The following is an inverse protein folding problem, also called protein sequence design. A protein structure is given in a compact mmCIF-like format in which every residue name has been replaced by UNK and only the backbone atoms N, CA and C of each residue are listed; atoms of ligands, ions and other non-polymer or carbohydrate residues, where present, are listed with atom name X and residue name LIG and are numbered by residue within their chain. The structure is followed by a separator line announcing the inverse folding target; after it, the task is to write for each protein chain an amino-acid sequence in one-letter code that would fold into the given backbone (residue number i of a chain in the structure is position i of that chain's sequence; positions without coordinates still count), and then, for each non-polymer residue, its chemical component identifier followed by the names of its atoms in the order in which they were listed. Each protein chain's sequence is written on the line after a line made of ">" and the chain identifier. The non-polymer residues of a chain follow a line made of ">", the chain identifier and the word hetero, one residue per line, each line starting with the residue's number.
data_IF_780542953177
#
_entry.id   IF_780542953177
#
_cell.length_a   1.000
_cell.length_b   1.000
_cell.length_c   1.000
_cell.angle_alpha   90.00
_cell.angle_beta   90.00
_cell.angle_gamma   90.00
#
_symmetry.space_group_name_H-M   'P 1'
#
loop_
_entity.id
_entity.type
_entity.pdbx_description
1 polymer ?
#
# COMPACT_ATOMS: atom_id res chain seq x y z
N UNK A 1 -16.35 55.20 2.05
CA UNK A 1 -15.61 55.79 0.80
C UNK A 1 -14.43 55.45 0.24
N UNK A 2 -14.80 54.92 -1.03
CA UNK A 2 -13.27 54.99 -1.79
C UNK A 2 -12.37 53.63 -1.71
N UNK A 3 -12.44 52.36 -2.36
CA UNK A 3 -11.53 51.73 -3.19
C UNK A 3 -12.67 50.29 -3.46
N UNK A 4 -13.27 50.69 -4.70
CA UNK A 4 -13.54 49.81 -5.50
C UNK A 4 -13.46 49.91 -6.70
N UNK A 5 -12.59 48.96 -7.70
CA UNK A 5 -11.66 49.72 -8.65
C UNK A 5 -10.44 49.26 -9.45
N UNK A 6 -9.88 48.30 -9.34
CA UNK A 6 -8.80 47.72 -9.95
C UNK A 6 -8.75 46.52 -10.41
N UNK A 7 -9.52 45.87 -11.30
CA UNK A 7 -9.32 44.67 -11.57
C UNK A 7 -10.48 44.27 -12.39
N UNK A 8 -10.35 44.50 -13.06
CA UNK A 8 -11.17 44.30 -15.11
C UNK A 8 -10.51 45.21 -15.95
N UNK A 9 -9.35 44.08 -16.17
CA UNK A 9 -8.59 44.79 -17.65
C UNK A 9 -7.84 43.74 -17.93
N UNK A 10 -7.49 42.56 -18.16
CA UNK A 10 -6.85 41.53 -18.72
C UNK A 10 -7.69 39.91 -19.49
N UNK A 11 -8.53 39.93 -20.37
CA UNK A 11 -9.24 39.12 -20.84
C UNK A 11 -10.06 39.54 -21.75
N UNK A 12 -8.62 39.87 -22.55
CA UNK A 12 -9.47 40.28 -24.66
C UNK A 12 -7.85 40.22 -25.24
N UNK A 13 -7.00 39.94 -25.04
CA UNK A 13 -6.16 39.57 -26.70
C UNK A 13 -5.45 38.15 -26.56
N UNK A 14 -6.70 37.53 -26.80
CA UNK A 14 -6.17 36.15 -27.97
C UNK A 14 -7.46 35.23 -28.43
N UNK A 15 -7.71 36.47 -29.48
CA UNK A 15 -8.35 35.28 -30.42
C UNK A 15 -8.41 36.48 -31.54
N UNK A 16 -7.56 36.11 -32.31
CA UNK A 16 -7.55 36.45 -33.67
C UNK A 16 -5.93 36.25 -34.73
N UNK A 17 -6.07 34.91 -35.32
CA UNK A 17 -5.28 34.59 -36.19
C UNK A 17 -5.50 32.68 -36.78
N UNK A 18 -6.57 32.72 -37.30
CA UNK A 18 -7.05 31.07 -38.45
C UNK A 18 -8.12 31.92 -39.34
N UNK A 19 -7.84 32.94 -39.91
CA UNK A 19 -8.95 32.97 -41.55
C UNK A 19 -7.26 33.81 -42.49
N UNK A 20 -7.25 32.37 -43.63
CA UNK A 20 -7.05 32.89 -44.83
C UNK A 20 -5.86 31.90 -45.19
N UNK A 21 -6.69 31.14 -46.47
CA UNK A 21 -6.21 30.10 -47.51
C UNK A 21 -7.13 29.37 -47.76
N UNK A 22 -7.68 29.75 -48.99
CA UNK A 22 -8.52 29.07 -49.39
C UNK A 22 -7.72 29.31 -51.00
N UNK A 23 -8.08 28.16 -50.99
CA UNK A 23 -8.11 27.70 -53.34
C UNK A 23 -6.80 26.52 -53.69
N UNK A 24 -7.28 25.73 -54.31
CA UNK A 24 -6.90 24.92 -55.10
C UNK A 24 -7.03 23.71 -55.56
N UNK A 25 -7.98 23.35 -56.41
CA UNK A 25 -8.05 21.96 -56.82
C UNK A 25 -6.50 21.02 -56.97
N UNK A 26 -6.81 20.15 -57.08
CA UNK A 26 -5.87 19.23 -57.75
C UNK A 26 -6.03 17.57 -56.77
N UNK A 27 -6.75 16.54 -57.96
CA UNK A 27 -6.79 15.16 -57.69
C UNK A 27 -5.39 14.58 -57.81
N UNK A 28 -4.88 13.65 -56.70
CA UNK A 28 -3.81 12.80 -56.89
C UNK A 28 -4.25 11.74 -55.80
N UNK A 29 -4.48 9.97 -56.67
CA UNK A 29 -4.72 9.48 -55.48
C UNK A 29 -3.10 8.62 -55.29
N UNK A 30 -2.73 8.74 -54.22
CA UNK A 30 -1.91 8.05 -53.70
C UNK A 30 -2.16 7.47 -52.27
N UNK A 31 -2.20 5.92 -52.11
CA UNK A 31 -2.20 5.09 -50.82
C UNK A 31 -1.14 5.39 -50.37
N UNK A 32 -1.71 5.99 -49.03
CA UNK A 32 -0.33 6.34 -47.63
C UNK A 32 -1.17 5.38 -46.82
N UNK A 33 0.18 4.09 -47.03
CA UNK A 33 0.19 3.14 -45.78
C UNK A 33 0.36 4.20 -44.19
N UNK A 34 -0.69 3.84 -43.59
CA UNK A 34 -0.21 4.24 -42.40
C UNK A 34 0.32 3.55 -41.88
N UNK A 35 1.43 3.81 -41.57
CA UNK A 35 2.52 3.31 -40.86
C UNK A 35 1.83 3.68 -39.14
N UNK A 36 1.86 3.01 -38.43
CA UNK A 36 1.23 2.79 -37.06
C UNK A 36 2.57 1.93 -36.52
N UNK A 37 3.53 3.05 -36.75
CA UNK A 37 4.60 3.29 -35.54
C UNK A 37 4.01 4.27 -34.60
N UNK A 38 3.22 3.07 -33.90
CA UNK A 38 2.88 3.91 -32.07
C UNK A 38 3.81 4.14 -31.30
N UNK A 39 4.70 4.98 -30.67
CA UNK A 39 5.58 5.24 -30.49
C UNK A 39 5.27 4.56 -29.04
N UNK A 40 5.79 3.56 -28.53
CA UNK A 40 5.58 2.98 -27.23
C UNK A 40 5.61 4.02 -26.36
N UNK A 41 5.10 4.62 -25.87
CA UNK A 41 4.62 5.63 -24.56
C UNK A 41 5.48 4.57 -23.53
N UNK A 42 6.35 5.37 -22.68
CA UNK A 42 7.50 4.96 -21.72
C UNK A 42 6.04 5.26 -20.70
N UNK A 43 5.37 3.90 -20.24
CA UNK A 43 4.77 3.18 -19.15
C UNK A 43 5.26 3.47 -17.80
N UNK A 44 5.46 4.71 -17.05
CA UNK A 44 5.30 4.70 -15.90
C UNK A 44 4.54 4.81 -14.54
N UNK A 45 4.47 3.88 -13.79
CA UNK A 45 3.73 3.80 -12.63
C UNK A 45 4.14 4.51 -11.91
N UNK A 46 3.48 5.85 -10.61
CA UNK A 46 3.83 5.69 -9.53
C UNK A 46 3.57 4.67 -8.06
N UNK A 47 4.78 4.45 -7.33
CA UNK A 47 4.30 3.48 -6.47
C UNK A 47 4.32 4.34 -4.73
N UNK A 48 3.92 4.11 -3.92
CA UNK A 48 4.09 4.47 -2.34
C UNK A 48 3.85 3.29 -1.65
N UNK A 49 4.99 3.34 -0.88
CA UNK A 49 5.71 2.38 -0.18
C UNK A 49 6.73 3.05 0.95
N UNK A 50 6.68 2.02 2.13
CA UNK A 50 7.71 2.73 3.41
C UNK A 50 9.01 2.32 3.66
N UNK A 51 9.27 1.08 3.45
CA UNK A 51 10.75 0.25 4.02
C UNK A 51 11.39 -0.14 2.38
N UNK A 52 12.44 0.94 2.84
CA UNK A 52 13.54 0.29 1.59
C UNK A 52 14.16 -0.59 1.49
N UNK A 53 14.10 -1.69 2.51
CA UNK A 53 15.27 -2.95 2.61
C UNK A 53 14.22 -3.73 2.24
N UNK A 54 12.98 -3.49 2.40
CA UNK A 54 12.10 -4.92 2.11
C UNK A 54 10.92 -4.82 0.91
N UNK A 55 10.11 -3.36 1.11
CA UNK A 55 9.05 -3.54 -0.15
C UNK A 55 9.09 -2.49 -1.55
N UNK A 56 10.10 -1.31 -0.82
CA UNK A 56 10.88 -1.01 -2.01
C UNK A 56 12.03 -1.89 -3.34
N UNK A 57 12.73 -2.79 -2.27
CA UNK A 57 13.47 -3.48 -2.67
C UNK A 57 12.49 -4.57 -3.65
N UNK A 58 11.50 -5.10 -3.35
CA UNK A 58 10.42 -5.85 -3.88
C UNK A 58 9.77 -5.63 -5.02
N UNK A 59 9.50 -3.80 -4.67
CA UNK A 59 9.21 -3.45 -5.80
C UNK A 59 10.25 -3.39 -7.09
N UNK A 60 11.27 -2.52 -7.09
CA UNK A 60 12.81 -2.40 -7.68
C UNK A 60 12.51 -4.16 -8.68
N UNK A 61 12.76 -5.46 -7.97
CA UNK A 61 12.85 -6.50 -8.44
C UNK A 61 11.32 -7.35 -9.34
N UNK A 62 10.58 -6.21 -9.10
CA UNK A 62 9.06 -6.80 -9.92
C UNK A 62 9.26 -5.75 -11.13
N UNK A 63 9.94 -4.94 -10.76
CA UNK A 63 10.20 -3.64 -12.08
C UNK A 63 10.65 -4.69 -12.98
N UNK A 64 11.92 -4.87 -12.47
CA UNK A 64 13.43 -5.37 -13.26
C UNK A 64 12.89 -7.12 -14.33
N UNK A 65 11.57 -7.87 -13.27
CA UNK A 65 10.86 -8.83 -13.99
C UNK A 65 9.96 -8.41 -14.70
N UNK A 66 9.23 -7.37 -14.53
CA UNK A 66 8.27 -6.74 -15.53
C UNK A 66 8.87 -6.29 -17.48
N UNK A 67 9.93 -5.70 -16.67
CA UNK A 67 11.14 -4.83 -18.04
C UNK A 67 11.86 -6.16 -19.24
N UNK A 68 11.64 -7.52 -18.41
CA UNK A 68 11.83 -8.36 -19.73
C UNK A 68 10.95 -8.60 -20.93
N UNK A 69 9.60 -8.58 -20.65
CA UNK A 69 8.85 -7.73 -21.55
C UNK A 69 8.38 -6.89 -22.05
N UNK A 70 8.39 -6.40 -21.50
CA UNK A 70 8.18 -4.71 -21.21
C UNK A 70 9.05 -3.71 -20.68
N UNK A 71 10.24 -3.46 -22.31
CA UNK A 71 11.83 -2.90 -21.73
C UNK A 71 11.55 -1.61 -21.08
N UNK A 72 10.76 -0.88 -22.05
CA UNK A 72 10.56 0.92 -21.41
C UNK A 72 9.83 0.99 -20.41
N UNK A 73 8.90 -0.05 -19.66
CA UNK A 73 8.35 0.30 -18.47
C UNK A 73 9.31 0.82 -17.15
N UNK A 74 8.56 1.95 -15.97
CA UNK A 74 9.16 1.94 -15.28
C UNK A 74 8.66 2.08 -13.97
N UNK A 75 8.41 2.00 -12.88
CA UNK A 75 7.99 2.63 -11.59
C UNK A 75 8.59 3.87 -10.66
N UNK A 76 7.92 4.67 -10.73
CA UNK A 76 8.52 5.59 -10.09
C UNK A 76 7.93 5.56 -8.41
N UNK A 77 8.96 4.85 -7.47
CA UNK A 77 9.00 4.34 -6.62
C UNK A 77 9.13 5.55 -4.99
N UNK A 78 8.08 5.79 -4.30
CA UNK A 78 8.43 7.36 -3.74
C UNK A 78 8.26 6.41 -2.15
N UNK A 79 9.45 6.63 -1.64
CA UNK A 79 9.09 6.38 -0.21
C UNK A 79 8.61 7.30 0.76
N UNK A 80 7.61 6.80 1.55
CA UNK A 80 6.88 7.69 2.36
C UNK A 80 6.49 6.74 3.55
N UNK A 81 6.35 7.22 4.46
CA UNK A 81 5.52 7.04 6.16
C UNK A 81 4.34 6.61 6.41
N UNK A 82 4.23 5.22 6.64
CA UNK A 82 2.58 4.78 6.44
C UNK A 82 1.69 5.56 6.79
N UNK A 83 1.69 6.33 7.90
CA UNK A 83 0.96 7.56 8.12
C UNK A 83 0.31 8.20 7.26
N UNK A 84 1.57 9.01 6.89
CA UNK A 84 1.39 9.94 5.40
C UNK A 84 0.60 9.46 4.43
N UNK A 85 1.16 8.13 4.07
CA UNK A 85 0.25 7.41 2.88
C UNK A 85 -1.82 7.51 3.07
N UNK A 86 -1.78 6.89 4.08
CA UNK A 86 -3.53 6.80 4.42
C UNK A 86 -3.74 8.14 4.94
N UNK A 87 -3.08 9.09 5.25
CA UNK A 87 -3.83 10.60 5.58
C UNK A 87 -3.66 11.11 4.19
N UNK A 88 -3.15 10.80 3.17
CA UNK A 88 -3.34 11.56 2.20
C UNK A 88 -4.41 10.54 1.45
N UNK A 89 -4.49 9.39 1.39
CA UNK A 89 -5.82 8.82 0.79
C UNK A 89 -6.97 9.49 1.58
N UNK A 90 -7.21 9.58 2.61
CA UNK A 90 -8.15 10.61 3.29
C UNK A 90 -8.82 11.34 2.74
N UNK A 91 -7.37 12.30 2.85
CA UNK A 91 -7.61 13.88 2.61
C UNK A 91 -8.58 13.85 0.77
N UNK A 92 -7.61 13.05 0.23
CA UNK A 92 -7.93 13.07 -1.28
C UNK A 92 -9.43 12.52 -1.64
N UNK A 93 -10.37 11.52 -0.76
CA UNK A 93 -10.97 10.91 -0.57
C UNK A 93 -12.49 11.84 -0.20
N UNK A 94 -11.71 12.67 0.89
CA UNK A 94 -12.78 13.85 1.76
C UNK A 94 -12.76 14.76 0.54
N UNK A 95 -11.69 15.31 -0.27
CA UNK A 95 -11.91 16.46 -0.91
C UNK A 95 -12.85 15.69 -2.54
N UNK A 96 -12.60 14.57 -2.71
CA UNK A 96 -12.87 13.89 -4.03
C UNK A 96 -11.99 14.47 -5.27
N UNK A 97 -10.83 14.75 -4.88
CA UNK A 97 -9.58 15.09 -5.82
C UNK A 97 -8.83 13.53 -5.62
N UNK A 98 -8.57 12.78 -6.52
CA UNK A 98 -7.54 11.44 -6.75
C UNK A 98 -6.33 11.96 -7.02
N UNK A 99 -6.40 13.66 -7.89
CA UNK A 99 -4.81 13.71 -8.95
C UNK A 99 -3.68 13.48 -8.66
N UNK A 100 -3.94 13.60 -6.88
CA UNK A 100 -2.37 13.99 -6.20
C UNK A 100 -2.02 12.35 -5.87
N UNK A 101 -3.00 11.33 -6.09
CA UNK A 101 -2.68 9.64 -5.46
C UNK A 101 -1.77 9.18 -6.52
N UNK A 102 -0.68 8.17 -5.96
CA UNK A 102 -0.34 7.30 -6.93
C UNK A 102 -0.97 6.13 -7.39
N UNK A 103 -0.16 5.14 -8.96
CA UNK A 103 -1.20 4.40 -9.53
C UNK A 103 -0.97 3.57 -8.24
N UNK A 104 -0.37 3.00 -7.75
CA UNK A 104 -0.06 1.77 -6.81
C UNK A 104 0.43 1.83 -5.12
N UNK A 105 -0.35 1.94 -4.15
CA UNK A 105 0.22 1.99 -2.67
C UNK A 105 0.17 0.54 -1.62
N UNK A 106 1.16 0.39 -1.46
CA UNK A 106 0.74 -0.23 0.07
C UNK A 106 -0.03 -0.21 1.15
N UNK A 107 -0.76 -0.99 1.74
CA UNK A 107 -1.48 -0.41 2.82
C UNK A 107 -1.74 -1.97 4.01
N UNK A 108 -1.92 -1.69 5.28
CA UNK A 108 -1.40 -2.90 6.13
C UNK A 108 -2.84 -3.59 5.98
N UNK A 109 -2.59 -4.28 6.09
CA UNK A 109 -4.26 -5.24 6.11
C UNK A 109 -4.87 -5.07 7.11
N UNK A 110 -4.65 -4.75 8.75
CA UNK A 110 -5.64 -4.12 9.31
C UNK A 110 -6.22 -2.44 9.49
N UNK A 111 -5.92 -2.42 7.93
CA UNK A 111 -7.15 -0.97 7.80
C UNK A 111 -7.19 -1.31 6.42
N UNK A 112 -6.86 -2.29 5.73
CA UNK A 112 -7.80 -2.53 4.88
C UNK A 112 -9.18 -2.20 4.51
N UNK A 113 -9.82 -3.07 4.92
CA UNK A 113 -10.94 -3.15 4.89
C UNK A 113 -12.20 -1.58 5.60
N UNK A 114 -11.50 -1.13 6.58
CA UNK A 114 -11.88 0.01 7.30
C UNK A 114 -11.97 1.24 5.92
N UNK A 115 -10.78 1.16 5.18
CA UNK A 115 -10.88 2.55 4.30
C UNK A 115 -11.10 1.87 2.84
N UNK A 116 -11.27 0.77 2.18
CA UNK A 116 -11.88 0.02 1.28
C UNK A 116 -13.96 0.06 1.18
N UNK A 117 -14.02 0.28 2.93
CA UNK A 117 -15.77 0.34 3.04
C UNK A 117 -15.82 2.01 3.16
N UNK A 118 -15.02 2.91 3.83
CA UNK A 118 -15.39 3.92 3.66
C UNK A 118 -15.24 4.96 2.68
N UNK A 119 -13.81 4.67 1.70
CA UNK A 119 -13.45 5.15 0.78
C UNK A 119 -12.94 4.63 -0.43
N UNK A 120 -14.36 4.12 -1.34
CA UNK A 120 -14.60 3.21 -2.06
C UNK A 120 -13.74 4.07 -3.54
N UNK A 121 -14.36 5.37 -3.85
CA UNK A 121 -13.41 5.84 -5.23
C UNK A 121 -11.99 5.33 -5.11
N UNK A 122 -11.19 5.60 -4.32
CA UNK A 122 -9.84 5.01 -4.24
C UNK A 122 -9.34 3.66 -3.97
N UNK A 123 -10.15 2.40 -4.31
CA UNK A 123 -9.71 1.63 -4.69
C UNK A 123 -10.22 0.77 -6.00
N UNK A 124 -9.33 0.41 -6.90
CA UNK A 124 -10.02 -0.49 -8.08
C UNK A 124 -10.21 -1.81 -7.44
N UNK A 125 -11.34 -2.47 -8.02
CA UNK A 125 -11.65 -4.02 -7.88
C UNK A 125 -11.31 -4.54 -9.16
N UNK A 126 -10.77 -5.63 -8.21
CA UNK A 126 -9.14 -6.59 -8.77
C UNK A 126 -9.70 -7.92 -9.57
N UNK A 127 -10.94 -8.22 -8.95
CA UNK A 127 -11.90 -9.53 -8.95
C UNK A 127 -11.78 -10.43 -10.34
N UNK A 128 -11.89 -9.03 -11.47
CA UNK A 128 -12.06 -10.14 -13.00
C UNK A 128 -10.73 -9.73 -13.45
N UNK A 129 -9.53 -9.04 -13.00
CA UNK A 129 -8.46 -8.28 -13.41
C UNK A 129 -7.24 -9.24 -14.27
N UNK A 130 -7.83 -10.70 -14.04
CA UNK A 130 -6.99 -11.97 -14.98
C UNK A 130 -6.08 -12.13 -13.71
N UNK A 131 -5.56 -11.55 -13.08
CA UNK A 131 -4.55 -12.45 -11.68
C UNK A 131 -5.31 -13.48 -11.37
N UNK A 132 -4.20 -14.33 -11.30
CA UNK A 132 -4.93 -15.99 -10.41
C UNK A 132 -4.49 -16.15 -9.14
N UNK A 133 -5.33 -15.42 -8.34
CA UNK A 133 -5.83 -15.17 -7.16
C UNK A 133 -5.43 -16.37 -5.91
N UNK A 134 -5.51 -17.76 -6.69
CA UNK A 134 -5.58 -19.34 -6.37
C UNK A 134 -3.74 -19.76 -5.48
N UNK A 135 -2.95 -18.48 -6.61
CA UNK A 135 -1.33 -18.27 -5.91
C UNK A 135 -1.72 -18.00 -4.70
N UNK A 136 -2.32 -17.23 -4.09
CA UNK A 136 -1.88 -16.20 -2.57
C UNK A 136 -3.04 -17.42 -1.60
N UNK A 137 -2.23 -17.28 -0.29
CA UNK A 137 -2.81 -18.11 0.92
C UNK A 137 -3.97 -17.07 0.92
N UNK A 138 -5.12 -18.06 1.67
CA UNK A 138 -6.59 -17.63 1.94
C UNK A 138 -6.97 -16.76 2.65
N UNK A 139 -6.06 -16.66 3.91
CA UNK A 139 -5.83 -15.82 5.08
C UNK A 139 -5.30 -14.43 4.69
N UNK A 140 -4.56 -14.29 3.64
CA UNK A 140 -4.09 -12.64 3.08
C UNK A 140 -5.01 -12.33 2.42
N UNK A 141 -6.02 -13.24 1.04
CA UNK A 141 -6.76 -13.09 0.38
C UNK A 141 -7.72 -12.41 1.03
N UNK A 142 -8.33 -12.81 2.51
CA UNK A 142 -9.24 -12.33 3.13
C UNK A 142 -8.98 -10.90 3.69
N UNK A 143 -7.74 -10.37 3.94
CA UNK A 143 -7.60 -9.69 4.03
C UNK A 143 -8.09 -8.61 3.20
N UNK A 144 -7.73 -8.64 1.87
CA UNK A 144 -8.36 -7.95 0.78
C UNK A 144 -9.46 -7.92 0.02
N UNK A 145 -10.42 -8.82 0.35
CA UNK A 145 -11.68 -9.20 -0.04
C UNK A 145 -12.50 -8.60 0.63
N UNK A 146 -13.16 -7.41 0.07
CA UNK A 146 -14.39 -6.35 0.87
C UNK A 146 -15.49 -7.27 0.07
N UNK A 147 -16.91 -7.73 1.17
CA UNK A 147 -18.04 -7.65 0.22
C UNK A 147 -18.14 -8.90 -0.90
N UNK A 148 -17.08 -9.71 -0.61
CA UNK A 148 -16.67 -10.91 -1.77
C UNK A 148 -15.96 -10.25 -2.88
N UNK A 149 -15.35 -9.11 -3.20
CA UNK A 149 -14.63 -8.08 -4.33
C UNK A 149 -13.28 -8.14 -3.47
N UNK A 150 -12.57 -8.58 -4.60
CA UNK A 150 -11.27 -8.36 -4.33
C UNK A 150 -10.41 -6.60 -4.89
N UNK A 151 -10.10 -5.87 -3.91
CA UNK A 151 -9.27 -4.56 -3.91
C UNK A 151 -7.91 -4.45 -3.73
N UNK A 152 -7.46 -5.59 -3.79
CA UNK A 152 -5.92 -5.90 -3.05
C UNK A 152 -4.99 -6.89 -4.01
N UNK A 153 -3.56 -6.67 -3.65
CA UNK A 153 -3.04 -7.72 -4.00
C UNK A 153 -2.11 -8.04 -2.76
N UNK A 154 -2.02 -9.70 -2.35
CA UNK A 154 -0.96 -9.92 -0.88
C UNK A 154 -0.13 -9.84 -1.61
N UNK A 155 0.72 -8.88 -0.22
CA UNK A 155 2.36 -8.61 -1.02
C UNK A 155 2.93 -9.47 -0.09
N UNK A 156 2.85 -9.59 1.61
CA UNK A 156 3.75 -10.76 2.15
C UNK A 156 2.77 -11.28 2.97
N UNK A 157 3.97 -12.33 3.86
CA UNK A 157 2.66 -13.09 4.52
C UNK A 157 3.72 -13.13 5.67
N UNK A 158 3.64 -12.18 6.42
CA UNK A 158 3.85 -12.66 7.53
C UNK A 158 3.75 -13.60 8.87
N UNK A 159 4.82 -13.66 10.06
CA UNK A 159 4.42 -14.45 11.50
C UNK A 159 4.97 -13.38 12.49
N UNK A 160 3.94 -13.68 13.45
CA UNK A 160 4.45 -12.85 14.70
C UNK A 160 5.55 -14.28 15.32
N UNK A 161 6.63 -13.69 15.46
CA UNK A 161 7.45 -14.99 16.08
C UNK A 161 7.84 -13.91 17.40
N UNK A 162 8.28 -15.21 18.71
CA UNK A 162 9.14 -14.56 20.07
C UNK A 162 10.86 -14.92 19.49
N UNK A 163 11.68 -13.28 19.69
CA UNK A 163 12.98 -13.71 20.14
C UNK A 163 13.39 -13.73 21.18
N UNK A 164 14.36 -14.58 21.95
CA UNK A 164 14.53 -15.23 22.82
C UNK A 164 15.79 -14.73 23.15
N UNK A 165 16.22 -13.98 24.09
CA UNK A 165 17.52 -13.78 24.59
C UNK A 165 18.12 -15.15 25.91
N UNK A 166 18.45 -16.07 25.06
CA UNK A 166 18.84 -17.26 25.85
C UNK A 166 19.48 -16.91 26.84
N UNK A 167 20.64 -16.39 26.71
CA UNK A 167 21.87 -15.74 27.91
C UNK A 167 21.05 -15.83 29.09
N UNK A 168 20.10 -14.79 29.06
CA UNK A 168 18.70 -14.18 30.35
C UNK A 168 18.19 -15.45 31.06
N UNK A 169 17.23 -16.23 29.94
CA UNK A 169 16.51 -17.52 30.48
C UNK A 169 17.53 -18.41 31.06
N UNK A 170 18.71 -18.56 30.57
CA UNK A 170 19.55 -19.68 31.08
C UNK A 170 20.06 -19.03 32.52
N UNK A 171 20.31 -18.05 32.53
CA UNK A 171 20.66 -16.93 34.04
C UNK A 171 19.55 -17.76 35.06
N UNK A 172 18.24 -17.55 34.55
CA UNK A 172 17.25 -17.67 35.66
C UNK A 172 17.11 -19.42 35.42
N UNK A 173 17.79 -19.89 35.19
CA UNK A 173 17.94 -20.96 35.51
C UNK A 173 16.62 -22.20 34.38
N UNK A 174 16.12 -21.28 33.31
CA UNK A 174 15.41 -22.07 32.44
C UNK A 174 15.98 -22.33 31.13
N UNK A 175 15.42 -22.98 29.94
CA UNK A 175 15.93 -23.19 28.74
C UNK A 175 15.12 -22.68 27.64
N UNK A 176 15.17 -22.25 26.62
CA UNK A 176 14.36 -22.00 25.32
C UNK A 176 13.13 -23.01 25.23
N UNK A 177 13.35 -24.11 25.40
CA UNK A 177 12.15 -25.35 25.54
C UNK A 177 11.09 -25.29 26.54
N UNK A 178 12.02 -24.69 27.60
CA UNK A 178 10.51 -23.91 28.60
C UNK A 178 9.38 -22.95 28.01
N UNK A 179 9.42 -22.47 26.94
CA UNK A 179 8.52 -21.61 26.46
C UNK A 179 8.09 -21.86 25.26
N UNK A 180 7.92 -23.50 24.78
CA UNK A 180 7.50 -23.78 23.40
C UNK A 180 6.21 -24.26 24.08
N UNK A 181 4.98 -24.37 23.59
CA UNK A 181 3.75 -24.62 23.98
C UNK A 181 3.28 -24.23 24.93
N UNK A 182 3.42 -23.07 25.70
CA UNK A 182 3.10 -22.65 26.63
C UNK A 182 1.91 -22.01 27.12
N UNK A 183 1.28 -21.91 27.85
CA UNK A 183 -0.02 -20.65 28.40
C UNK A 183 0.31 -19.35 28.32
N UNK A 184 -0.20 -18.74 28.63
CA UNK A 184 -0.14 -16.93 29.17
C UNK A 184 -0.03 -17.10 30.73
N UNK A 185 -0.50 -18.04 31.33
CA UNK A 185 0.07 -18.17 32.59
C UNK A 185 1.01 -18.55 33.09
N UNK A 186 1.66 -20.00 32.34
CA UNK A 186 2.52 -20.64 32.42
C UNK A 186 4.12 -19.69 32.40
N UNK A 187 3.68 -18.89 30.92
CA UNK A 187 4.73 -17.90 30.42
C UNK A 187 5.08 -16.84 31.33
N UNK A 188 3.72 -16.09 32.18
CA UNK A 188 4.31 -15.26 33.21
C UNK A 188 5.16 -16.18 34.69
N UNK A 189 4.60 -17.06 35.05
CA UNK A 189 5.14 -17.48 36.20
C UNK A 189 6.83 -17.52 35.61
N UNK A 190 7.26 -18.24 34.48
CA UNK A 190 8.52 -18.56 33.96
C UNK A 190 8.94 -17.03 33.94
N UNK A 191 8.17 -15.67 33.02
CA UNK A 191 8.66 -14.68 33.08
C UNK A 191 9.04 -14.19 34.13
N UNK A 192 8.40 -13.99 35.49
CA UNK A 192 8.84 -13.49 36.78
C UNK A 192 10.30 -14.18 36.97
N UNK A 193 10.56 -15.19 36.92
CA UNK A 193 11.91 -15.99 37.64
C UNK A 193 12.95 -15.11 36.63
N UNK A 194 12.56 -14.33 34.74
CA UNK A 194 13.94 -14.29 34.41
C UNK A 194 13.79 -12.77 34.46
N UNK A 195 12.77 -11.56 35.28
CA UNK A 195 12.92 -10.32 35.38
C UNK A 195 13.29 -10.02 36.80
N UNK A 196 13.14 -11.53 37.77
CA UNK A 196 13.78 -11.03 38.81
C UNK A 196 15.22 -11.76 39.22
N UNK A 197 15.79 -12.32 38.36
CA UNK A 197 17.26 -12.62 38.33
C UNK A 197 17.88 -11.75 37.32
N UNK A 198 17.09 -11.53 36.17
CA UNK A 198 18.08 -10.37 35.35
C UNK A 198 17.86 -8.41 35.29
N UNK A 199 16.89 -8.21 36.61
CA UNK A 199 16.14 -6.92 36.31
C UNK A 199 16.34 -6.15 35.56
N UNK A 200 15.49 -7.01 34.46
CA UNK A 200 14.96 -6.09 33.25
C UNK A 200 13.75 -6.53 32.50
N UNK A 201 12.65 -5.83 31.91
CA UNK A 201 11.28 -6.31 31.61
C UNK A 201 11.86 -7.70 30.47
N UNK A 202 10.41 -8.82 30.99
CA UNK A 202 10.25 -9.29 30.33
C UNK A 202 10.14 -9.51 28.76
N UNK A 203 8.63 -8.85 28.08
CA UNK A 203 8.75 -8.33 26.78
C UNK A 203 9.10 -7.04 26.46
N UNK A 204 9.36 -6.61 25.32
CA UNK A 204 9.71 -5.52 24.47
C UNK A 204 8.48 -5.54 23.33
N UNK A 205 7.77 -4.99 22.84
CA UNK A 205 6.98 -4.86 21.59
C UNK A 205 7.74 -3.45 21.08
N UNK A 206 8.02 -3.61 19.93
CA UNK A 206 8.18 -2.44 18.62
C UNK A 206 6.54 -0.96 18.71
N UNK A 207 5.84 -1.93 18.52
CA UNK A 207 4.82 -1.33 18.60
C UNK A 207 3.58 -0.53 19.82
N UNK A 208 2.37 -0.40 19.60
CA UNK A 208 1.41 0.39 20.50
C UNK A 208 0.87 -0.51 21.16
N UNK A 209 -0.26 -1.27 20.21
CA UNK A 209 -0.98 -2.32 20.44
C UNK A 209 -0.85 -3.60 19.72
N UNK A 210 0.23 -4.12 19.18
CA UNK A 210 0.38 -5.36 18.58
C UNK A 210 0.11 -6.70 19.71
N UNK A 211 1.10 -6.17 20.89
CA UNK A 211 0.67 -7.35 21.66
C UNK A 211 -0.31 -7.44 22.26
N UNK A 212 -1.05 -6.84 22.16
CA UNK A 212 -2.90 -6.98 22.27
C UNK A 212 -3.40 -7.20 21.44
N UNK A 213 -3.30 -7.23 20.51
CA UNK A 213 -4.17 -8.40 19.35
C UNK A 213 -3.79 -9.75 19.49
N UNK A 214 -2.18 -9.45 19.35
CA UNK A 214 -1.28 -11.16 19.98
C UNK A 214 -1.93 -11.69 20.88
N UNK A 215 -2.20 -10.98 21.79
CA UNK A 215 -2.85 -11.97 23.26
C UNK A 215 -4.55 -12.52 22.93
N UNK A 216 -5.30 -11.51 22.04
CA UNK A 216 -6.79 -11.78 21.67
C UNK A 216 -6.24 -12.80 20.73
N UNK A 217 -5.85 -12.66 19.85
CA UNK A 217 -5.80 -13.66 18.47
C UNK A 217 -5.38 -15.10 18.96
N UNK A 218 -4.24 -15.26 20.42
CA UNK A 218 -4.13 -16.59 21.45
C UNK A 218 -4.94 -17.09 21.96
N UNK A 219 -5.97 -16.30 22.25
CA UNK A 219 -6.99 -16.70 23.32
C UNK A 219 -8.60 -16.94 22.07
N UNK A 220 -8.33 -16.88 20.40
CA UNK A 220 -9.16 -17.27 19.90
C UNK A 220 -10.17 -15.91 19.99
N UNK A 221 -9.95 -14.68 20.37
CA UNK A 221 -10.59 -13.69 20.13
C UNK A 221 -10.39 -12.35 18.76
N UNK A 222 -11.63 -11.49 18.90
CA UNK A 222 -10.96 -10.44 18.02
C UNK A 222 -11.30 -9.02 18.41
N UNK A 223 -10.20 -8.06 18.43
CA UNK A 223 -10.82 -6.36 18.92
C UNK A 223 -11.98 -6.15 18.31
N UNK A 224 -12.44 -6.89 17.24
CA UNK A 224 -13.64 -6.25 16.39
C UNK A 224 -14.67 -7.51 16.20
N UNK A 225 -15.84 -6.92 16.57
CA UNK A 225 -16.93 -8.19 16.57
C UNK A 225 -18.33 -7.62 15.95
N UNK A 226 -18.12 -7.93 14.73
CA UNK A 226 -19.10 -8.00 13.78
C UNK A 226 -19.17 -6.49 12.62
N UNK A 227 -17.53 -6.20 12.94
CA UNK A 227 -17.11 -5.80 11.85
C UNK A 227 -17.02 -4.06 12.75
N UNK A 228 -17.29 -3.84 14.13
CA UNK A 228 -17.41 -2.96 15.08
C UNK A 228 -16.18 -3.03 16.37
#
# INVERSE_FOLDING_TARGET
>A
MKKKVLGMFLVATMAASVLAGCGGKAEDKSEAKKDDTAAAQEETLTVWCWDPNFNVYAMEQAEKMYQKDHPDFKLDIQEKVYSDIETALITAAEADDYSTLPDIFLMQDYSFHKNVANYPGIFTELTDSGVDFSQFSAGKLADSTVDGKNYGLPFDNGATIMAIRKDMVEAAGLTVDDFKDTTWSDFIEKAKKVVEKNNVPMLTSSGGSEIVIEMLQSAGASPMVDGK
#
